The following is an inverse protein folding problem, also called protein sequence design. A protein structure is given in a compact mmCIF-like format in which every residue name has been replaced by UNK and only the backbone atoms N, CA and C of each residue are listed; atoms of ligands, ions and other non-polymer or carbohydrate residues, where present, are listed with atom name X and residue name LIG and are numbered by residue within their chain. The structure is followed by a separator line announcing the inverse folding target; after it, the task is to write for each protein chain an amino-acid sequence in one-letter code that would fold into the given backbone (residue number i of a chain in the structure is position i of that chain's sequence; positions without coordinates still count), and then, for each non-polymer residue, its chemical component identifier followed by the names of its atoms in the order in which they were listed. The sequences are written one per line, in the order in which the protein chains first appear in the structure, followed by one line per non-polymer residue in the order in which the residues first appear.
data_IF_477685262629
#
_entry.id   IF_477685262629
#
_cell.length_a   1.000
_cell.length_b   1.000
_cell.length_c   1.000
_cell.angle_alpha   90.00
_cell.angle_beta   90.00
_cell.angle_gamma   90.00
#
_symmetry.space_group_name_H-M   'P 1'
#
loop_
_entity.id
_entity.type
_entity.pdbx_description
1 polymer ?
#
# COMPACT_ATOMS: atom_id res chain seq x y z
N UNK A 1 -6.75 6.32 -20.67
CA UNK A 1 -6.65 6.27 -19.15
C UNK A 1 -5.56 6.31 -18.64
N UNK A 2 -5.12 7.15 -17.36
CA UNK A 2 -4.19 7.41 -16.56
C UNK A 2 -4.25 6.88 -15.71
N UNK A 3 -3.19 5.50 -15.40
CA UNK A 3 -3.60 4.42 -14.60
C UNK A 3 -3.19 5.52 -13.23
N UNK A 4 -3.26 4.52 -12.13
CA UNK A 4 -2.81 5.25 -10.77
C UNK A 4 -1.40 5.36 -10.29
N UNK A 5 -0.74 4.15 -11.16
CA UNK A 5 0.80 4.33 -11.36
C UNK A 5 1.11 5.67 -12.14
N UNK A 6 1.11 5.82 -13.28
CA UNK A 6 1.40 7.39 -14.17
C UNK A 6 1.15 7.97 -12.99
N UNK A 7 -0.13 8.51 -11.99
CA UNK A 7 -0.41 9.52 -11.39
C UNK A 7 0.33 9.72 -9.75
N UNK A 8 0.77 8.31 -9.64
CA UNK A 8 2.27 8.77 -8.51
C UNK A 8 3.37 9.44 -8.93
N UNK A 9 3.52 8.62 -10.37
CA UNK A 9 4.97 8.95 -10.85
C UNK A 9 5.43 10.46 -10.92
N UNK A 10 4.25 10.78 -11.59
CA UNK A 10 3.94 12.50 -12.21
C UNK A 10 3.40 13.29 -11.44
N UNK A 11 2.63 13.10 -10.21
CA UNK A 11 2.12 14.19 -9.35
C UNK A 11 3.05 14.71 -8.15
N UNK A 12 3.33 15.74 -8.13
CA UNK A 12 4.41 16.49 -7.21
C UNK A 12 4.47 15.92 -5.92
N UNK A 13 5.49 15.56 -5.28
CA UNK A 13 5.79 14.86 -4.13
C UNK A 13 6.07 15.99 -2.96
N UNK A 14 5.12 16.03 -2.00
CA UNK A 14 6.02 16.67 -0.91
C UNK A 14 7.28 16.21 -0.49
N UNK A 15 7.45 14.63 -0.47
CA UNK A 15 8.59 14.34 0.06
C UNK A 15 8.79 12.68 -0.23
N UNK A 16 10.28 12.37 -0.83
CA UNK A 16 10.07 11.14 -0.91
C UNK A 16 11.67 10.37 -0.11
N UNK A 17 11.10 9.37 0.99
CA UNK A 17 11.94 8.93 2.02
C UNK A 17 12.77 7.50 1.48
N UNK A 18 13.54 6.81 1.95
CA UNK A 18 13.55 5.01 2.22
C UNK A 18 12.91 4.76 2.96
N UNK A 19 12.33 3.53 2.81
CA UNK A 19 11.03 2.90 3.99
C UNK A 19 11.67 1.04 3.55
N UNK A 20 11.03 0.66 4.42
CA UNK A 20 10.90 -0.96 4.30
C UNK A 20 9.76 -1.17 5.04
N UNK A 21 9.52 -2.31 4.02
CA UNK A 21 7.87 -3.49 4.57
C UNK A 21 8.25 -4.73 4.83
N UNK A 22 7.72 -4.95 6.36
CA UNK A 22 7.85 -6.10 6.53
C UNK A 22 7.80 -7.41 5.75
N UNK A 23 8.45 -7.95 5.54
CA UNK A 23 8.56 -9.94 4.66
C UNK A 23 7.32 -10.41 4.78
N UNK A 24 6.75 -10.67 5.83
CA UNK A 24 5.28 -11.10 6.06
C UNK A 24 4.14 -10.03 5.61
N UNK A 25 4.01 -8.87 5.52
CA UNK A 25 3.11 -7.81 5.31
C UNK A 25 3.44 -7.84 3.42
N UNK A 26 4.12 -7.90 2.88
CA UNK A 26 4.81 -7.63 1.71
C UNK A 26 3.89 -9.52 1.11
N UNK A 27 4.34 -10.66 1.88
CA UNK A 27 4.13 -11.70 1.30
C UNK A 27 2.29 -12.03 1.25
N UNK A 28 1.26 -11.49 2.04
CA UNK A 28 0.32 -11.34 2.68
C UNK A 28 -0.33 -10.77 1.28
N UNK A 29 0.16 -9.34 1.14
CA UNK A 29 -0.18 -8.91 0.14
C UNK A 29 0.11 -9.35 -1.01
N UNK A 30 0.60 -10.12 -2.00
CA UNK A 30 1.01 -11.13 -2.64
C UNK A 30 0.09 -12.23 -2.75
N UNK A 31 -0.05 -13.08 -1.60
CA UNK A 31 -1.30 -13.73 -1.80
C UNK A 31 -2.62 -13.01 -2.16
N UNK A 32 -3.03 -12.52 -1.01
CA UNK A 32 -4.11 -11.56 -1.24
C UNK A 32 -4.37 -11.18 -3.12
N UNK A 33 -3.31 -10.28 -3.69
CA UNK A 33 -3.52 -10.14 -5.00
C UNK A 33 -3.46 -11.62 -5.94
N UNK A 34 -3.13 -12.66 -5.43
CA UNK A 34 -2.93 -13.74 -6.70
C UNK A 34 -4.77 -14.68 -6.60
N UNK A 35 -5.42 -14.33 -4.94
CA UNK A 35 -6.29 -14.74 -4.49
C UNK A 35 -7.59 -14.40 -4.63
N UNK A 36 -7.39 -12.93 -4.83
CA UNK A 36 -8.86 -12.51 -4.69
C UNK A 36 -8.88 -11.68 -5.66
N UNK A 37 -7.96 -10.47 -5.67
CA UNK A 37 -7.96 -9.41 -7.16
C UNK A 37 -7.21 -8.82 -7.31
N UNK A 38 -6.35 -8.22 -8.52
CA UNK A 38 -5.38 -7.24 -8.80
C UNK A 38 -5.84 -6.35 -9.66
N UNK A 39 -6.20 -4.84 -9.34
CA UNK A 39 -5.74 -4.37 -7.90
C UNK A 39 -6.40 -4.89 -6.96
N UNK A 40 -6.03 -4.70 -5.15
CA UNK A 40 -7.44 -4.89 -4.37
C UNK A 40 -7.28 -3.41 -3.92
N UNK A 41 -8.89 -3.07 -3.81
CA UNK A 41 -9.18 -1.93 -2.76
C UNK A 41 -9.77 -2.29 -2.18
N UNK A 42 -10.10 -1.45 -1.05
CA UNK A 42 -10.68 -1.20 0.30
C UNK A 42 -10.65 -0.10 1.02
N UNK A 43 -11.82 -0.07 1.86
CA UNK A 43 -11.96 1.31 2.86
C UNK A 43 -10.74 1.52 4.17
N UNK A 44 -10.10 2.32 4.17
CA UNK A 44 -9.21 2.32 5.45
C UNK A 44 -10.25 2.26 6.66
N UNK A 45 -9.95 1.46 7.51
CA UNK A 45 -10.91 1.32 8.66
C UNK A 45 -10.52 2.21 9.72
N UNK A 46 -11.14 2.97 9.90
CA UNK A 46 -11.61 4.15 10.86
C UNK A 46 -11.22 5.89 10.41
N UNK A 47 -10.92 5.10 9.31
CA UNK A 47 -10.38 6.49 8.61
C UNK A 47 -11.43 7.06 7.24
N UNK A 48 -12.42 8.22 7.35
CA UNK A 48 -13.07 8.71 6.17
C UNK A 48 -12.01 8.67 5.03
N UNK A 49 -13.13 8.25 4.21
CA UNK A 49 -12.76 8.71 2.76
C UNK A 49 -11.25 8.23 2.41
N UNK A 50 -10.63 7.83 2.86
CA UNK A 50 -9.04 7.35 3.04
C UNK A 50 -9.88 5.74 2.45
N UNK A 51 -8.82 5.59 0.94
CA UNK A 51 -9.07 4.24 0.67
C UNK A 51 -7.25 3.59 0.15
N UNK A 52 -7.06 2.63 0.22
CA UNK A 52 -6.32 1.68 0.18
C UNK A 52 -6.59 0.99 -1.40
N UNK A 53 -5.40 1.03 -2.13
CA UNK A 53 -5.46 0.34 -3.21
C UNK A 53 -3.92 -0.70 -3.25
N UNK A 54 -3.73 -1.70 -3.31
CA UNK A 54 -2.67 -2.37 -3.54
C UNK A 54 -2.20 -2.93 -4.49
N UNK A 55 -1.28 -2.77 -5.75
CA UNK A 55 -0.93 -3.70 -6.58
C UNK A 55 0.54 -3.85 -6.44
N UNK A 56 0.95 -4.52 -7.86
CA UNK A 56 2.17 -5.66 -7.47
C UNK A 56 3.48 -4.62 -7.67
N UNK A 57 3.07 -3.27 -8.24
CA UNK A 57 4.21 -2.46 -7.83
C UNK A 57 4.29 -1.21 -6.93
N UNK A 58 2.73 -1.26 -6.24
CA UNK A 58 2.63 0.18 -5.47
C UNK A 58 1.36 -0.55 -4.76
N UNK A 59 1.57 0.10 -3.19
CA UNK A 59 0.21 0.33 -2.43
C UNK A 59 0.34 2.25 -2.18
N UNK A 60 -1.06 2.19 -2.67
CA UNK A 60 -1.64 3.88 -2.05
C UNK A 60 -2.58 3.95 -1.55
N UNK A 61 -2.41 5.03 -0.86
CA UNK A 61 -3.54 5.37 0.35
C UNK A 61 -3.97 6.58 -0.65
N UNK A 62 -5.37 7.12 -0.48
CA UNK A 62 -5.58 7.86 -1.92
C UNK A 62 -6.93 8.65 -0.92
N UNK A 63 -7.13 9.73 -0.92
CA UNK A 63 -8.19 10.58 -0.40
C UNK A 63 -9.23 10.53 -1.68
N UNK A 64 -10.22 9.69 -1.23
CA UNK A 64 -11.85 9.33 -2.75
C UNK A 64 -12.33 11.07 -2.52
N UNK A 65 -12.45 11.77 -1.36
CA UNK A 65 -13.12 12.95 -1.36
C UNK A 65 -12.55 14.24 -2.48
N UNK A 66 -10.95 13.67 -2.90
CA UNK A 66 -10.50 14.42 -3.52
C UNK A 66 -9.98 14.27 -4.84
N UNK A 67 -11.13 13.62 -5.68
CA UNK A 67 -10.90 13.11 -6.96
C UNK A 67 -9.65 11.77 -6.70
N UNK A 68 -9.53 11.19 -5.84
CA UNK A 68 -8.57 10.08 -5.42
C UNK A 68 -7.30 10.86 -5.37
N UNK A 69 -6.76 11.88 -4.81
CA UNK A 69 -5.39 12.31 -4.90
C UNK A 69 -4.94 11.20 -3.87
N UNK A 70 -3.77 11.11 -4.26
CA UNK A 70 -2.67 10.33 -3.65
C UNK A 70 -2.33 10.82 -2.48
N UNK A 71 -2.34 10.34 -1.06
CA UNK A 71 -2.14 10.46 0.43
C UNK A 71 -0.57 10.23 0.30
N UNK A 72 -0.41 8.99 0.37
CA UNK A 72 1.10 8.34 0.31
C UNK A 72 1.13 6.92 -0.65
N UNK A 73 2.15 6.79 -1.21
CA UNK A 73 2.28 5.11 -1.58
C UNK A 73 3.50 4.64 -1.55
N UNK A 74 3.92 3.62 -1.31
CA UNK A 74 4.78 2.79 -1.20
C UNK A 74 5.28 2.32 -2.36
N UNK A 75 5.91 2.56 -3.17
CA UNK A 75 6.80 2.05 -4.44
C UNK A 75 8.10 1.39 -4.92
N UNK A 76 8.50 0.79 -5.57
CA UNK A 76 10.17 0.28 -6.09
C UNK A 76 10.10 -0.54 -4.96
N UNK A 77 9.41 -1.62 -4.55
CA UNK A 77 9.58 -2.37 -3.71
C UNK A 77 11.07 -3.61 -4.53
N UNK A 78 11.73 -3.60 -3.77
CA UNK A 78 13.05 -4.52 -3.92
C UNK A 78 13.26 -6.43 -3.63
N UNK A 79 12.40 -6.62 -4.68
CA UNK A 79 11.97 -8.17 -4.41
C UNK A 79 12.61 -9.05 -4.77
N UNK A 80 13.21 -8.53 -6.02
CA UNK A 80 13.86 -9.38 -6.84
C UNK A 80 15.13 -10.07 -6.64
N UNK A 81 15.52 -11.22 -7.19
CA UNK A 81 16.89 -11.92 -6.26
C UNK A 81 17.27 -11.76 -4.91
N UNK A 82 16.43 -12.21 -4.12
CA UNK A 82 16.85 -12.03 -3.03
C UNK A 82 16.67 -13.37 -2.58
N UNK A 83 17.64 -13.83 -1.79
CA UNK A 83 17.80 -15.30 -0.93
C UNK A 83 17.09 -15.35 0.37
N UNK A 84 16.89 -14.18 0.77
CA UNK A 84 16.64 -14.08 2.46
C UNK A 84 14.93 -13.71 2.56
N UNK A 85 14.13 -14.66 2.72
CA UNK A 85 12.62 -14.58 2.72
C UNK A 85 11.65 -13.91 3.78
N UNK A 86 13.18 -13.49 4.44
CA UNK A 86 12.31 -12.98 6.16
C UNK A 86 12.80 -11.52 6.39
N UNK A 87 13.97 -11.32 5.67
CA UNK A 87 14.65 -9.57 5.66
C UNK A 87 13.37 -8.63 5.46
N UNK A 88 12.81 -7.20 5.98
CA UNK A 88 12.23 -6.33 5.38
C UNK A 88 12.71 -5.81 4.15
N UNK A 89 11.86 -6.12 2.82
CA UNK A 89 11.52 -4.72 1.79
C UNK A 89 11.88 -3.73 1.75
N UNK A 90 13.09 -3.50 1.17
CA UNK A 90 13.34 -1.94 0.77
C UNK A 90 12.90 -1.69 -0.04
N UNK A 91 11.90 -0.30 0.04
CA UNK A 91 11.20 0.15 -0.71
C UNK A 91 11.09 2.08 -0.75
N UNK A 92 10.55 2.71 -1.33
CA UNK A 92 10.53 4.19 -1.58
C UNK A 92 8.64 4.38 -1.01
N UNK A 93 9.24 5.56 0.12
CA UNK A 93 7.56 5.71 0.05
C UNK A 93 7.76 7.57 -0.62
N UNK A 94 6.40 7.66 -1.03
CA UNK A 94 6.39 9.03 -1.90
C UNK A 94 5.41 9.79 -1.16
N UNK A 95 5.52 10.89 -0.39
CA UNK A 95 4.08 10.93 0.49
C UNK A 95 3.74 12.59 -0.29
N UNK A 96 2.66 12.87 -0.37
CA UNK A 96 1.66 14.31 -1.46
C UNK A 96 1.52 15.22 -0.28
N UNK A 97 1.09 14.62 0.72
CA UNK A 97 0.56 15.77 2.38
C UNK A 97 1.47 15.50 3.09
N UNK A 98 1.52 16.63 3.63
CA UNK A 98 2.66 17.13 4.46
C UNK A 98 2.60 15.95 5.56
N UNK A 99 1.17 15.89 6.12
CA UNK A 99 1.16 15.11 7.24
C UNK A 99 0.98 13.83 7.19
N UNK A 100 1.11 13.51 5.58
CA UNK A 100 0.88 11.71 5.23
C UNK A 100 1.53 10.72 6.43
N UNK A 101 2.53 10.79 7.14
CA UNK A 101 3.39 10.16 8.44
C UNK A 101 2.39 9.84 9.10
N UNK A 102 1.35 10.46 9.76
CA UNK A 102 0.42 10.42 10.60
C UNK A 102 -0.46 8.99 10.54
N UNK A 103 -0.71 8.81 9.45
CA UNK A 103 -1.33 7.48 9.00
C UNK A 103 -0.49 6.66 8.54
N UNK A 104 1.13 6.28 8.16
CA UNK A 104 1.18 5.59 7.52
C UNK A 104 1.18 3.77 8.12
N UNK A 105 1.85 3.92 9.43
CA UNK A 105 1.58 2.71 10.59
C UNK A 105 0.24 2.70 10.42
N UNK A 106 -0.85 3.31 10.77
CA UNK A 106 -2.15 2.56 11.04
C UNK A 106 -2.27 1.89 9.39
N UNK A 107 -2.27 2.48 8.38
CA UNK A 107 -2.51 2.04 7.07
C UNK A 107 -1.89 0.21 7.05
N UNK A 108 -0.57 0.31 7.49
CA UNK A 108 0.12 -1.30 7.33
C UNK A 108 -0.75 -2.01 8.19
N UNK A 109 -1.01 -1.88 9.33
CA UNK A 109 -1.49 -2.25 10.39
C UNK A 109 -3.09 -2.97 9.76
N UNK A 110 -3.60 -2.06 9.14
CA UNK A 110 -5.04 -2.30 8.76
C UNK A 110 -5.03 -3.19 7.49
N UNK A 111 -4.09 -3.14 6.08
CA UNK A 111 -4.15 -3.70 5.53
C UNK A 111 -3.97 -5.04 5.52
N UNK A 112 -2.57 -5.38 7.21
CA UNK A 112 -2.28 -6.81 7.64
C UNK A 112 -3.96 -7.18 8.63
N UNK A 113 -4.73 -6.57 8.88
CA UNK A 113 -6.31 -7.31 9.32
C UNK A 113 -7.06 -7.03 8.75
N UNK A 114 -7.02 -6.38 7.46
CA UNK A 114 -8.25 -6.51 6.59
C UNK A 114 -7.75 -7.44 5.63
N UNK A 115 -6.57 -7.83 5.27
CA UNK A 115 -6.55 -9.38 4.17
C UNK A 115 -6.26 -10.54 4.89
N UNK A 116 -6.12 -10.28 5.78
CA UNK A 116 -6.13 -11.38 7.16
C UNK A 116 -7.52 -11.91 7.01
N UNK A 117 -8.65 -11.10 7.25
CA UNK A 117 -9.92 -11.25 7.49
C UNK A 117 -10.81 -11.90 6.20
N UNK A 118 -10.11 -11.10 4.94
CA UNK A 118 -10.50 -11.20 4.03
C UNK A 118 -10.00 -13.22 3.04
N UNK A 119 -8.59 -13.39 3.18
CA UNK A 119 -7.95 -14.41 3.18
C UNK A 119 -8.39 -15.93 4.02
N UNK A 120 -9.05 -15.54 5.52
CA UNK A 120 -9.61 -16.66 6.18
C UNK A 120 -10.70 -16.69 6.64
N UNK A 121 -11.57 -16.24 6.10
CA UNK A 121 -13.15 -15.67 6.37
C UNK A 121 -13.71 -16.87 7.84
N UNK A 122 -12.84 -18.25 7.74
CA UNK A 122 -13.42 -19.10 8.65
C UNK A 122 -12.85 -18.91 10.25
N UNK A 123 -11.93 -17.80 10.59
CA UNK A 123 -11.57 -17.63 12.06
C UNK A 123 -11.94 -16.54 12.35
N UNK A 124 -12.89 -15.41 11.55
CA UNK A 124 -13.30 -14.41 11.95
C UNK A 124 -15.06 -14.27 12.68
#
# INVERSE_FOLDING_TARGET
MDSMKTRIDNLPRYQTSDSSIAAPLINLVKLALIRINSPLQFSANGLRNIEVILEHEYWVCIDSSLNDIPVFAWTQFETRGRSDLHTPIPCKLYSFHAHADLIVDTIKEDIQIQLKARLHPEIA
#
